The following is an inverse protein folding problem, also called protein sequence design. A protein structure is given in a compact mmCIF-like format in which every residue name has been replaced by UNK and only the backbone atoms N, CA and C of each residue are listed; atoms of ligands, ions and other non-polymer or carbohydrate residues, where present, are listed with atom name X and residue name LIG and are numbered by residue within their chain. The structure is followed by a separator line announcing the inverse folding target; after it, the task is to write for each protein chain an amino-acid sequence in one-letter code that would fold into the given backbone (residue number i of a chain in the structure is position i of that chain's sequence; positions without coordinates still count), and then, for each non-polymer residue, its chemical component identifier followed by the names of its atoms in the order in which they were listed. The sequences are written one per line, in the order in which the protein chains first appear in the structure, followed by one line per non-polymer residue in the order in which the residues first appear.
data_IF_018601651362
#
_entry.id   IF_018601651362
#
_cell.length_a   1.000
_cell.length_b   1.000
_cell.length_c   1.000
_cell.angle_alpha   90.00
_cell.angle_beta   90.00
_cell.angle_gamma   90.00
#
_symmetry.space_group_name_H-M   'P 1'
#
loop_
_entity.id
_entity.type
_entity.pdbx_description
1 polymer ?
#
# COMPACT_ATOMS: atom_id res chain seq x y z
N UNK A 1 -4.84 3.81 4.50
CA UNK A 1 -4.52 2.65 4.78
C UNK A 1 -5.92 1.54 4.43
N UNK A 2 -5.82 0.47 4.25
CA UNK A 2 -6.82 -0.22 3.58
C UNK A 2 -7.79 -0.16 4.08
N UNK A 3 -9.32 -0.37 3.96
CA UNK A 3 -10.61 -1.49 4.62
C UNK A 3 -10.11 -2.77 5.94
N UNK A 4 -9.59 -3.13 5.23
CA UNK A 4 -9.28 -4.71 5.96
C UNK A 4 -8.75 -4.50 7.06
N UNK A 5 -7.33 -3.08 6.58
CA UNK A 5 -6.26 -2.95 7.95
C UNK A 5 -7.21 -2.63 8.87
N UNK A 6 -8.27 -1.81 8.83
CA UNK A 6 -9.21 -1.39 10.04
C UNK A 6 -9.55 -2.42 10.79
N UNK A 7 -9.59 -3.75 10.45
CA UNK A 7 -10.05 -5.08 11.45
C UNK A 7 -8.77 -4.98 12.29
N UNK A 8 -7.48 -4.65 12.28
CA UNK A 8 -6.42 -4.96 13.11
C UNK A 8 -6.44 -3.51 14.01
N UNK A 9 -6.29 -2.31 13.32
CA UNK A 9 -5.63 -1.18 14.15
C UNK A 9 -6.96 0.20 13.69
N UNK A 10 -7.20 0.59 14.51
CA UNK A 10 -7.96 1.95 14.13
C UNK A 10 -7.21 3.00 13.10
N UNK A 11 -8.12 3.81 12.79
CA UNK A 11 -7.64 4.99 12.03
C UNK A 11 -6.89 6.22 12.86
N UNK A 12 -7.88 5.85 13.97
CA UNK A 12 -7.37 6.84 14.81
C UNK A 12 -5.82 6.89 15.58
N UNK A 13 -5.35 5.65 15.48
CA UNK A 13 -4.26 5.29 16.22
C UNK A 13 -3.26 6.20 15.42
N UNK A 14 -3.28 5.83 14.14
CA UNK A 14 -2.22 6.29 13.33
C UNK A 14 -2.15 8.33 13.33
N UNK A 15 -3.65 8.49 13.70
CA UNK A 15 -3.86 10.36 13.69
C UNK A 15 -3.31 10.92 14.83
N UNK A 16 -3.49 9.70 16.00
CA UNK A 16 -3.05 10.37 17.36
C UNK A 16 -1.33 10.50 16.88
N UNK A 17 -1.05 9.56 16.20
CA UNK A 17 0.83 9.16 16.23
C UNK A 17 1.52 10.16 15.28
N UNK A 18 0.65 10.80 13.96
CA UNK A 18 0.93 11.04 13.18
C UNK A 18 1.02 12.73 12.98
N UNK A 19 -0.35 12.83 14.15
CA UNK A 19 -0.76 14.60 13.74
C UNK A 19 -1.59 14.62 12.36
N UNK A 20 -1.50 13.70 11.35
CA UNK A 20 -1.99 13.79 10.28
C UNK A 20 -3.34 13.00 10.00
N UNK A 21 -4.36 12.93 8.85
CA UNK A 21 -5.39 12.53 8.90
C UNK A 21 -5.10 11.01 8.18
N UNK A 22 -6.00 9.86 8.65
CA UNK A 22 -5.58 8.95 8.11
C UNK A 22 -6.55 8.61 7.32
N UNK A 23 -6.52 8.09 5.60
CA UNK A 23 -7.38 8.31 4.84
C UNK A 23 -7.22 6.86 4.38
N UNK A 24 -8.77 6.83 4.89
CA UNK A 24 -9.23 4.90 3.64
C UNK A 24 -9.91 4.78 3.09
N UNK A 25 -11.37 5.63 2.96
CA UNK A 25 -11.76 5.74 1.83
C UNK A 25 -12.16 6.35 0.53
N UNK A 26 -12.11 6.18 -0.39
CA UNK A 26 -11.69 6.46 -1.45
C UNK A 26 -13.07 7.24 -2.39
N UNK A 27 -14.31 6.97 -1.66
CA UNK A 27 -15.29 7.66 -1.55
C UNK A 27 -16.29 7.79 -0.52
N UNK A 28 -16.00 8.81 -0.06
CA UNK A 28 -17.02 9.89 1.07
C UNK A 28 -17.29 10.84 0.44
N UNK A 29 -18.61 11.24 1.15
CA UNK A 29 -19.71 12.02 0.73
C UNK A 29 -18.73 13.35 0.77
N UNK A 30 -18.22 13.48 0.92
CA UNK A 30 -17.57 15.37 0.94
C UNK A 30 -17.23 15.59 -0.17
N UNK A 31 -16.66 14.64 -1.56
CA UNK A 31 -16.62 15.06 -3.10
C UNK A 31 -14.93 15.38 -3.06
N UNK A 32 -14.00 15.62 -1.70
CA UNK A 32 -12.67 15.79 -1.95
C UNK A 32 -11.61 14.52 -1.66
N UNK A 33 -12.20 13.62 -1.70
CA UNK A 33 -11.26 12.31 -1.69
C UNK A 33 -11.09 12.20 -3.10
N UNK A 34 -11.38 12.52 -4.64
CA UNK A 34 -11.01 12.34 -5.87
C UNK A 34 -9.58 13.13 -5.73
N UNK A 35 -9.52 14.27 -5.10
CA UNK A 35 -8.06 15.43 -4.80
C UNK A 35 -7.35 14.41 -4.13
N UNK A 36 -8.02 14.10 -3.11
CA UNK A 36 -7.01 13.50 -1.63
C UNK A 36 -5.97 12.26 -2.24
N UNK A 37 -6.21 11.38 -3.18
CA UNK A 37 -5.32 10.69 -3.50
C UNK A 37 -4.12 10.99 -4.42
N UNK A 38 -4.69 12.21 -5.47
CA UNK A 38 -4.02 13.07 -6.19
C UNK A 38 -3.08 14.00 -5.31
N UNK A 39 -3.84 14.53 -4.33
CA UNK A 39 -2.51 15.62 -3.30
C UNK A 39 -1.47 14.60 -2.80
N UNK A 40 -1.77 13.32 -1.90
CA UNK A 40 -1.37 12.39 -1.31
C UNK A 40 0.11 12.22 -2.58
N UNK A 41 -0.42 11.83 -3.42
CA UNK A 41 0.61 11.48 -4.56
C UNK A 41 1.67 12.66 -5.05
N UNK A 42 1.40 13.74 -5.01
CA UNK A 42 2.13 14.97 -5.51
C UNK A 42 2.74 15.01 -4.43
N UNK A 43 2.48 15.31 -2.99
CA UNK A 43 3.43 15.70 -1.56
C UNK A 43 4.19 14.38 -1.50
N UNK A 44 4.09 13.25 -2.06
CA UNK A 44 4.76 12.25 -1.67
C UNK A 44 6.19 12.55 -1.61
N UNK A 45 7.50 12.27 -0.95
CA UNK A 45 8.51 12.08 -1.34
C UNK A 45 9.37 10.85 -1.03
N UNK A 46 8.99 9.93 -0.64
CA UNK A 46 8.57 8.52 -0.93
C UNK A 46 7.55 7.89 -0.30
N UNK A 47 6.99 6.51 -1.03
CA UNK A 47 6.10 5.97 -0.93
C UNK A 47 6.22 5.03 0.12
N UNK A 48 5.65 4.33 0.87
CA UNK A 48 6.02 3.17 1.85
C UNK A 48 5.06 2.55 2.46
N UNK A 49 4.46 1.28 1.64
CA UNK A 49 3.95 0.08 1.43
C UNK A 49 3.69 -0.74 2.55
N UNK A 50 3.95 -0.54 4.27
CA UNK A 50 3.78 -1.31 5.26
C UNK A 50 2.79 -1.84 6.63
N UNK A 51 2.57 -2.80 6.21
CA UNK A 51 2.92 -3.84 5.73
C UNK A 51 1.91 -4.50 4.62
N UNK A 52 2.66 -5.03 3.38
CA UNK A 52 2.20 -5.26 2.71
C UNK A 52 1.93 -6.94 1.87
N UNK A 53 0.78 -6.91 1.79
CA UNK A 53 -0.22 -8.16 1.81
C UNK A 53 0.24 -9.11 0.35
N UNK A 54 0.29 -10.24 0.13
CA UNK A 54 0.21 -11.09 -0.96
C UNK A 54 -1.02 -10.13 -2.30
N UNK A 55 -1.94 -10.02 -1.31
CA UNK A 55 -3.37 -9.40 -2.19
C UNK A 55 -3.15 -8.07 -2.52
N UNK A 56 -2.26 -6.77 -1.54
CA UNK A 56 -1.98 -5.58 -2.18
C UNK A 56 -0.90 -5.54 -3.30
N UNK A 57 0.39 -6.51 -3.02
CA UNK A 57 1.32 -6.81 -3.68
C UNK A 57 0.94 -6.57 -5.47
N UNK A 58 0.25 -8.16 -5.00
CA UNK A 58 -0.81 -8.46 -6.34
C UNK A 58 -1.53 -8.01 -7.39
N UNK A 59 -2.05 -6.69 -6.71
CA UNK A 59 -2.95 -5.10 -7.02
C UNK A 59 -2.12 -4.06 -7.56
N UNK A 60 -1.08 -3.95 -6.94
CA UNK A 60 0.39 -3.21 -7.13
C UNK A 60 1.06 -3.45 -8.57
N UNK A 61 1.41 -4.64 -8.36
CA UNK A 61 1.86 -5.66 -9.73
C UNK A 61 1.21 -5.52 -10.67
N UNK A 62 -0.41 -5.20 -10.95
CA UNK A 62 -0.83 -5.31 -12.17
C UNK A 62 -1.99 -4.26 -12.05
N UNK A 63 -1.60 -3.33 -11.17
CA UNK A 63 -2.16 -1.91 -11.98
C UNK A 63 -3.52 -1.87 -11.37
N UNK A 64 -4.17 -2.89 -10.71
CA UNK A 64 -5.55 -2.42 -9.58
C UNK A 64 -5.51 -1.50 -9.03
N UNK A 65 -6.09 -0.68 -9.36
CA UNK A 65 -6.53 1.12 -8.40
C UNK A 65 -8.05 0.68 -7.64
N UNK A 66 -8.13 -0.15 -6.59
CA UNK A 66 -9.75 -0.23 -6.20
C UNK A 66 -9.88 0.36 -4.88
N UNK A 67 -8.81 0.65 -4.37
CA UNK A 67 -9.00 1.60 -2.85
C UNK A 67 -8.37 2.49 -2.97
N UNK A 68 -8.34 3.26 -1.45
CA UNK A 68 -7.57 4.60 -1.47
C UNK A 68 -5.83 3.84 -1.55
N UNK A 69 -5.36 2.96 -0.96
CA UNK A 69 -3.81 2.55 -0.91
C UNK A 69 -3.64 2.55 -2.20
N UNK A 70 -4.03 1.55 -3.07
CA UNK A 70 -3.55 1.44 -4.60
C UNK A 70 -4.01 2.20 -5.38
N UNK A 71 -5.04 3.10 -5.23
CA UNK A 71 -5.40 4.31 -6.44
C UNK A 71 -4.02 5.46 -6.02
N UNK A 72 -3.77 5.65 -4.79
CA UNK A 72 -2.72 6.70 -4.39
C UNK A 72 -1.42 6.34 -4.83
N UNK A 73 -0.94 4.87 -4.60
CA UNK A 73 0.41 4.61 -4.96
C UNK A 73 0.24 4.22 -6.45
N UNK A 74 -0.66 3.93 -7.22
CA UNK A 74 -0.41 4.32 -9.09
C UNK A 74 -0.64 5.59 -9.25
N UNK A 75 -0.89 6.47 -8.24
CA UNK A 75 -0.90 7.98 -9.06
C UNK A 75 0.51 8.27 -8.58
N UNK A 76 1.20 7.75 -7.62
CA UNK A 76 2.39 8.14 -6.86
C UNK A 76 3.87 8.42 -8.06
N UNK A 77 4.56 9.46 -8.44
CA UNK A 77 5.91 9.34 -8.70
C UNK A 77 6.96 9.13 -8.20
N UNK A 78 7.01 9.47 -6.88
CA UNK A 78 8.25 9.14 -5.99
C UNK A 78 8.51 7.69 -5.74
N UNK A 79 9.90 7.25 -5.51
CA UNK A 79 10.31 6.15 -4.63
C UNK A 79 9.16 5.53 -4.48
N UNK A 80 9.24 3.86 -4.65
CA UNK A 80 8.28 3.35 -3.49
C UNK A 80 8.84 2.12 -2.94
N UNK A 81 8.89 1.65 -2.00
CA UNK A 81 9.07 0.76 -0.90
C UNK A 81 8.14 -0.04 -0.72
N UNK A 82 7.94 -1.16 -0.98
CA UNK A 82 7.30 -2.18 -0.16
C UNK A 82 8.03 -3.50 0.97
N UNK A 83 7.39 -2.97 2.46
CA UNK A 83 7.64 -4.27 3.14
C UNK A 83 7.04 -5.42 3.15
N UNK A 84 7.02 -6.69 2.58
CA UNK A 84 5.76 -7.67 2.54
C UNK A 84 5.80 -8.65 3.94
N UNK A 85 4.56 -8.82 4.02
CA UNK A 85 4.44 -9.28 5.14
C UNK A 85 2.78 -10.66 5.06
N UNK A 86 3.48 -11.90 5.24
CA UNK A 86 2.05 -12.89 4.76
C UNK A 86 2.93 -14.17 5.78
N UNK A 87 2.17 -15.37 5.28
CA UNK A 87 3.25 -16.38 5.88
C UNK A 87 3.53 -17.06 5.03
N UNK A 88 4.85 -17.84 5.47
CA UNK A 88 5.36 -18.40 4.81
C UNK A 88 5.41 -19.29 3.30
N UNK A 89 4.04 -19.67 3.52
CA UNK A 89 3.27 -20.54 1.95
C UNK A 89 2.83 -19.64 1.22
N UNK A 90 2.56 -18.36 1.51
CA UNK A 90 1.83 -17.64 0.54
C UNK A 90 3.05 -16.58 0.08
N UNK A 91 4.70 -16.73 1.15
CA UNK A 91 5.72 -15.55 0.14
C UNK A 91 6.17 -16.86 -1.00
N UNK A 92 6.26 -18.19 -0.35
CA UNK A 92 7.17 -19.08 -1.43
C UNK A 92 6.43 -19.39 -2.74
N UNK A 93 5.32 -18.71 -2.50
CA UNK A 93 4.07 -19.25 -3.74
C UNK A 93 4.68 -18.58 -4.92
N UNK A 94 5.00 -19.40 -6.14
CA UNK A 94 5.39 -18.51 -7.50
C UNK A 94 4.63 -17.27 -7.69
N UNK A 95 3.24 -17.48 -7.76
CA UNK A 95 2.45 -16.35 -8.16
C UNK A 95 2.95 -15.23 -7.06
N UNK A 96 3.32 -15.09 -5.64
CA UNK A 96 3.59 -14.27 -5.09
C UNK A 96 4.83 -13.82 -5.60
N UNK A 97 6.06 -14.38 -5.83
CA UNK A 97 7.46 -14.20 -6.17
C UNK A 97 7.40 -13.49 -7.50
N UNK A 98 6.34 -13.91 -8.76
CA UNK A 98 6.24 -13.78 -9.98
C UNK A 98 5.86 -11.99 -9.85
N UNK A 99 4.68 -11.69 -8.58
CA UNK A 99 4.17 -10.47 -8.56
C UNK A 99 5.65 -9.45 -7.94
N UNK A 100 5.75 -9.81 -6.94
CA UNK A 100 7.21 -9.25 -6.39
C UNK A 100 8.38 -8.93 -7.71
N UNK A 101 8.61 -9.94 -8.21
CA UNK A 101 9.88 -9.39 -9.41
C UNK A 101 9.10 -8.42 -10.45
N UNK A 102 8.09 -8.50 -10.69
CA UNK A 102 7.16 -7.61 -11.36
C UNK A 102 7.44 -5.85 -10.46
N UNK A 103 7.18 -5.98 -9.60
CA UNK A 103 7.20 -4.67 -8.97
C UNK A 103 8.69 -3.89 -8.89
N UNK A 104 9.37 -4.98 -8.99
CA UNK A 104 11.20 -5.12 -8.99
C UNK A 104 11.20 -4.11 -10.09
N UNK A 105 10.51 -5.07 -11.35
CA UNK A 105 10.83 -4.59 -12.30
C UNK A 105 10.30 -3.21 -12.66
N UNK A 106 9.09 -2.83 -12.05
CA UNK A 106 8.81 -1.16 -12.79
C UNK A 106 9.67 -0.22 -11.40
N UNK A 107 10.40 -0.67 -10.83
CA UNK A 107 11.24 0.35 -9.64
C UNK A 107 10.95 -0.04 -8.12
N UNK A 108 9.79 -0.47 -7.98
CA UNK A 108 9.83 -0.48 -6.83
C UNK A 108 11.18 -1.06 -5.84
N UNK A 109 11.39 -0.93 -4.76
CA UNK A 109 12.15 -1.53 -3.59
C UNK A 109 11.39 -2.54 -2.49
N UNK A 110 12.13 -3.69 -2.55
CA UNK A 110 10.71 -4.48 -2.14
C UNK A 110 11.72 -4.81 -0.76
N UNK A 111 11.70 -4.88 0.82
CA UNK A 111 12.53 -4.87 1.62
C UNK A 111 12.11 -6.73 1.80
N UNK A 112 13.03 -7.23 1.97
CA UNK A 112 13.17 -8.84 2.44
C UNK A 112 12.55 -8.94 3.87
N UNK A 113 11.21 -10.25 3.60
CA UNK A 113 10.69 -10.50 5.09
C UNK A 113 11.88 -11.11 6.14
N UNK A 114 11.47 -10.41 7.35
CA UNK A 114 12.54 -11.07 8.52
C UNK A 114 11.98 -12.75 8.95
N UNK A 115 12.88 -13.52 8.91
CA UNK A 115 13.09 -14.83 9.54
C UNK A 115 11.94 -14.90 10.46
N UNK A 116 10.73 -15.96 10.33
CA UNK A 116 9.32 -16.30 11.57
C UNK A 116 8.20 -15.53 11.19
N UNK A 117 8.75 -15.12 10.23
CA UNK A 117 6.71 -14.24 9.88
C UNK A 117 5.98 -15.05 9.37
#
# INVERSE_FOLDING_TARGET
MTENATNFITPITFEELTGNKCVVHTFDRNFQHNVEHVALAKQADVCLIAPATANVIAKLAHGIADDMLTTTVLACRCPKIVAPAMNTAMFENPITQDNIETLQSYGFTVIPPAEGY
#
